data_IF_604743968361
#
_entry.id   IF_604743968361
#
_cell.length_a   1.000
_cell.length_b   1.000
_cell.length_c   1.000
_cell.angle_alpha   90.00
_cell.angle_beta   90.00
_cell.angle_gamma   90.00
#
_symmetry.space_group_name_H-M   'P 1'
#
loop_
_entity.id
_entity.type
_entity.pdbx_description
1 polymer ?
#
# COMPACT_ATOMS: atom_id res chain seq x y z
N UNK A 1 -17.31 2.68 34.49
CA UNK A 1 -16.29 1.93 33.39
C UNK A 1 -16.60 0.77 32.88
N UNK A 2 -17.38 0.30 33.33
CA UNK A 2 -17.64 -0.89 32.45
C UNK A 2 -19.29 -0.99 31.06
N UNK A 3 -19.48 0.90 30.84
CA UNK A 3 -20.26 1.40 30.19
C UNK A 3 -19.31 1.48 28.95
N UNK A 4 -18.64 2.39 29.32
CA UNK A 4 -17.51 2.89 28.56
C UNK A 4 -16.87 2.21 27.82
N UNK A 5 -15.92 0.72 28.16
CA UNK A 5 -15.82 -0.17 27.28
C UNK A 5 -16.62 -1.10 26.81
N UNK A 6 -17.74 -0.42 26.84
CA UNK A 6 -18.80 -1.43 25.67
C UNK A 6 -18.92 -0.68 24.58
N UNK A 7 -19.67 0.85 25.19
CA UNK A 7 -19.31 1.77 23.56
C UNK A 7 -18.05 1.48 23.29
N UNK A 8 -16.65 1.55 23.48
CA UNK A 8 -15.80 1.62 22.81
C UNK A 8 -15.19 0.68 22.24
N UNK A 9 -16.01 -0.38 22.17
CA UNK A 9 -16.37 -1.85 21.78
C UNK A 9 -17.30 -1.89 20.50
N UNK A 10 -18.30 -0.88 20.33
CA UNK A 10 -19.45 -0.54 19.22
C UNK A 10 -19.12 0.48 18.56
N UNK A 11 -18.27 1.47 19.00
CA UNK A 11 -17.93 2.37 18.16
C UNK A 11 -16.21 2.11 17.55
N UNK A 12 -16.53 2.23 15.85
CA UNK A 12 -15.89 1.96 15.15
C UNK A 12 -15.54 3.30 14.07
N UNK A 13 -14.65 4.12 14.22
CA UNK A 13 -13.79 5.32 13.77
C UNK A 13 -14.00 5.16 12.40
N UNK A 14 -14.42 4.63 12.02
CA UNK A 14 -14.05 4.20 10.23
C UNK A 14 -15.49 3.84 9.60
N UNK A 15 -16.35 3.84 10.57
CA UNK A 15 -18.02 3.94 10.19
C UNK A 15 -18.49 5.32 10.05
N UNK A 16 -17.82 6.61 11.12
CA UNK A 16 -17.86 7.73 10.87
C UNK A 16 -17.51 8.34 10.10
N UNK A 17 -15.95 7.77 9.38
CA UNK A 17 -15.99 8.66 7.64
C UNK A 17 -15.94 8.68 6.95
N UNK A 18 -16.53 9.56 6.01
CA UNK A 18 -16.62 9.48 4.96
C UNK A 18 -15.91 7.88 3.89
N UNK A 19 -17.15 7.34 2.89
CA UNK A 19 -16.61 6.16 2.11
C UNK A 19 -15.89 7.16 1.43
N UNK A 20 -14.59 6.40 0.88
CA UNK A 20 -14.14 6.69 -0.11
C UNK A 20 -14.43 5.85 -1.46
N UNK A 21 -14.18 6.08 -2.80
CA UNK A 21 -14.64 5.24 -3.42
C UNK A 21 -13.02 4.56 -4.21
N UNK A 22 -12.98 3.02 -4.24
CA UNK A 22 -11.79 2.26 -5.22
C UNK A 22 -11.22 2.71 -6.30
N UNK A 23 -10.69 2.66 -6.85
CA UNK A 23 -10.21 3.47 -8.29
C UNK A 23 -9.35 2.20 -9.02
N UNK A 24 -10.28 1.18 -9.63
CA UNK A 24 -10.02 0.20 -10.25
C UNK A 24 -9.46 0.35 -11.43
N UNK A 25 -9.53 1.40 -12.19
CA UNK A 25 -8.67 1.57 -13.36
C UNK A 25 -7.96 2.49 -13.33
N UNK A 26 -7.47 2.73 -12.26
CA UNK A 26 -6.14 3.65 -12.45
C UNK A 26 -4.89 3.06 -13.04
N UNK A 27 -4.38 3.66 -13.70
CA UNK A 27 -2.85 3.13 -14.40
C UNK A 27 -1.97 3.98 -13.64
N UNK A 28 -0.94 2.85 -12.29
CA UNK A 28 -0.05 3.12 -12.20
C UNK A 28 1.22 3.50 -12.77
N UNK A 29 2.17 4.65 -12.57
CA UNK A 29 3.26 5.07 -13.82
C UNK A 29 4.73 5.45 -12.83
N UNK A 30 4.63 4.66 -11.50
CA UNK A 30 6.07 4.88 -10.76
C UNK A 30 6.05 3.71 -10.24
N UNK A 31 7.22 3.01 -10.42
CA UNK A 31 7.98 1.93 -9.66
C UNK A 31 8.30 2.10 -7.87
N UNK A 32 8.69 1.45 -7.09
CA UNK A 32 9.80 1.54 -6.17
C UNK A 32 11.07 2.34 -6.53
N UNK A 33 11.79 3.28 -5.66
CA UNK A 33 12.89 3.95 -5.63
C UNK A 33 13.91 2.82 -6.26
N UNK A 34 14.76 3.01 -7.34
CA UNK A 34 15.37 2.33 -7.70
C UNK A 34 17.11 2.58 -7.64
N UNK A 35 18.16 1.18 -6.85
CA UNK A 35 18.86 0.81 -5.52
C UNK A 35 20.24 1.37 -6.53
N UNK A 36 20.45 2.52 -6.14
CA UNK A 36 21.90 3.22 -7.19
C UNK A 36 23.24 3.59 -6.02
N UNK A 37 22.72 4.86 -5.00
CA UNK A 37 24.15 5.21 -4.12
C UNK A 37 23.15 4.47 -2.74
N UNK A 38 24.10 3.80 -2.55
CA UNK A 38 23.49 3.05 -0.98
C UNK A 38 23.24 4.12 -0.03
N UNK A 39 23.54 5.17 0.19
CA UNK A 39 23.68 6.41 1.11
C UNK A 39 22.02 7.26 0.74
N UNK A 40 21.59 6.95 -0.57
CA UNK A 40 20.35 7.36 -1.15
C UNK A 40 19.29 6.43 -0.66
N UNK A 41 19.39 5.57 -1.01
CA UNK A 41 19.10 4.10 -1.18
C UNK A 41 18.63 4.10 0.85
N UNK A 42 19.01 4.26 1.71
CA UNK A 42 18.47 4.05 3.20
C UNK A 42 17.37 5.53 3.10
N UNK A 43 17.82 6.58 2.71
CA UNK A 43 16.75 7.68 2.76
C UNK A 43 15.60 7.47 2.38
N UNK A 44 15.47 7.15 0.40
CA UNK A 44 14.59 6.26 0.06
C UNK A 44 13.90 5.44 0.52
N UNK A 45 14.01 4.60 1.08
CA UNK A 45 13.67 3.27 1.84
C UNK A 45 12.69 3.48 2.90
N UNK A 46 13.04 4.39 3.97
CA UNK A 46 12.19 4.99 4.95
C UNK A 46 11.32 6.05 4.57
N UNK A 47 11.80 6.24 3.82
CA UNK A 47 10.49 7.18 2.73
C UNK A 47 9.24 7.03 2.41
N UNK A 48 9.67 6.01 1.70
CA UNK A 48 9.10 4.71 0.67
C UNK A 48 8.20 4.17 2.04
N UNK A 49 8.91 3.27 3.18
CA UNK A 49 8.22 2.73 4.25
C UNK A 49 6.96 3.44 5.10
N UNK A 50 7.59 4.85 4.90
CA UNK A 50 6.33 6.05 5.36
C UNK A 50 5.05 6.24 4.86
N UNK A 51 5.55 6.58 3.26
CA UNK A 51 4.14 6.52 2.10
C UNK A 51 3.41 5.11 2.25
N UNK A 52 3.91 3.92 2.04
CA UNK A 52 3.11 3.13 2.47
C UNK A 52 2.51 2.61 3.62
N UNK A 53 2.78 3.28 4.45
CA UNK A 53 1.85 3.03 6.11
C UNK A 53 1.27 3.99 5.28
N UNK A 54 0.79 4.98 5.34
CA UNK A 54 0.05 6.27 5.11
C UNK A 54 -0.86 5.95 3.75
N UNK A 55 -0.44 5.47 2.67
CA UNK A 55 -1.48 4.44 1.71
C UNK A 55 -1.98 3.44 1.72
N UNK A 56 -1.55 2.47 2.79
CA UNK A 56 -2.60 1.95 3.75
C UNK A 56 -3.56 2.12 4.46
N UNK A 57 -3.26 2.89 4.89
CA UNK A 57 -4.59 4.02 5.74
C UNK A 57 -5.50 4.22 4.90
N UNK A 58 -5.70 4.46 3.71
CA UNK A 58 -6.17 5.47 2.57
C UNK A 58 -6.85 4.18 2.14
N UNK A 59 -5.96 3.32 1.43
CA UNK A 59 -6.58 1.82 1.19
C UNK A 59 -7.62 1.28 1.58
N UNK A 60 -7.41 1.02 2.90
CA UNK A 60 -7.93 0.00 4.06
C UNK A 60 -9.35 1.12 4.10
N UNK A 61 -9.67 2.13 4.11
CA UNK A 61 -10.62 3.17 4.16
C UNK A 61 -11.40 2.86 2.40
N UNK A 62 -10.58 3.23 1.64
CA UNK A 62 -11.47 2.66 0.55
C UNK A 62 -11.92 1.46 0.55
N UNK A 63 -11.03 0.36 0.57
CA UNK A 63 -11.96 -1.47 0.73
C UNK A 63 -12.53 -1.27 1.90
N UNK A 64 -13.33 -0.61 2.52
CA UNK A 64 -14.39 -0.53 3.79
C UNK A 64 -15.09 -1.98 3.79
N UNK A 65 -15.91 -1.85 1.85
CA UNK A 65 -17.13 -2.43 1.77
C UNK A 65 -16.80 -4.13 1.84
N UNK A 66 -15.27 -4.36 1.57
CA UNK A 66 -14.65 -5.80 1.24
C UNK A 66 -14.16 -6.07 2.80
N UNK A 67 -13.89 -5.00 3.47
CA UNK A 67 -13.43 -5.48 5.12
C UNK A 67 -14.77 -5.54 5.55
N UNK A 68 -15.62 -4.76 5.58
CA UNK A 68 -17.30 -5.38 6.32
C UNK A 68 -17.53 -6.31 6.06
N UNK A 69 -17.45 -6.62 4.73
CA UNK A 69 -17.72 -8.04 4.40
C UNK A 69 -17.40 -9.13 5.06
N UNK A 70 -15.77 -9.25 5.35
CA UNK A 70 -15.10 -9.90 5.41
C UNK A 70 -15.20 -10.23 7.11
N UNK A 71 -15.55 -9.13 7.81
CA UNK A 71 -15.65 -8.86 9.33
C UNK A 71 -17.37 -9.53 9.58
N UNK A 72 -17.94 -9.60 8.76
CA UNK A 72 -19.74 -9.93 8.86
C UNK A 72 -19.48 -11.80 8.83
N UNK A 73 -18.52 -11.79 7.43
CA UNK A 73 -18.33 -13.42 7.44
C UNK A 73 -17.71 -13.98 8.89
N UNK A 74 -16.10 -13.09 9.63
CA UNK A 74 -16.23 -13.79 10.43
C UNK A 74 -16.86 -13.69 11.83
N UNK A 75 -18.17 -12.74 12.27
CA UNK A 75 -18.90 -12.85 13.31
C UNK A 75 -19.81 -14.15 13.43
N UNK A 76 -20.35 -14.67 12.11
CA UNK A 76 -21.46 -15.54 11.93
C UNK A 76 -20.11 -17.07 12.12
N UNK A 77 -18.54 -17.22 11.81
CA UNK A 77 -17.99 -17.98 11.85
C UNK A 77 -17.80 -18.28 13.26
N UNK A 78 -17.32 -17.73 14.16
CA UNK A 78 -16.90 -18.34 15.50
C UNK A 78 -15.55 -18.13 15.56
N UNK A 79 -14.53 -18.61 16.48
CA UNK A 79 -13.37 -18.71 16.51
C UNK A 79 -12.56 -18.86 15.58
N UNK A 80 -12.58 -19.37 14.21
CA UNK A 80 -12.14 -19.93 13.43
C UNK A 80 -12.61 -19.27 12.16
N UNK A 81 -13.33 -17.97 12.31
CA UNK A 81 -13.40 -17.40 11.33
C UNK A 81 -12.87 -16.86 10.13
N UNK A 82 -11.48 -16.79 10.07
CA UNK A 82 -10.57 -16.24 9.25
C UNK A 82 -10.29 -17.86 8.42
N UNK A 83 -10.12 -18.44 8.74
CA UNK A 83 -10.17 -19.88 8.29
C UNK A 83 -11.23 -20.20 7.10
N UNK A 84 -12.60 -19.79 7.05
CA UNK A 84 -13.62 -19.91 6.80
C UNK A 84 -14.02 -19.58 5.83
N UNK A 85 -13.60 -17.63 5.62
CA UNK A 85 -13.95 -16.62 5.32
C UNK A 85 -12.63 -16.27 4.13
N UNK A 86 -11.81 -17.19 3.92
CA UNK A 86 -10.67 -17.39 2.56
C UNK A 86 -11.33 -16.33 1.66
N UNK A 87 -12.34 -16.44 1.27
CA UNK A 87 -13.03 -15.73 0.34
C UNK A 87 -12.70 -14.04 0.28
N UNK A 88 -13.48 -13.86 1.23
CA UNK A 88 -13.67 -12.38 1.66
C UNK A 88 -12.77 -12.34 2.14
N UNK A 89 -11.63 -12.50 2.83
CA UNK A 89 -10.27 -12.27 3.02
C UNK A 89 -9.82 -11.94 1.80
N UNK A 90 -9.53 -12.67 0.89
CA UNK A 90 -8.86 -12.19 -0.23
C UNK A 90 -9.07 -11.28 -1.03
N UNK A 91 -10.45 -11.08 -1.21
CA UNK A 91 -11.15 -10.07 -1.85
C UNK A 91 -10.70 -8.67 -1.32
N UNK A 92 -10.76 -8.75 0.50
CA UNK A 92 -10.32 -7.69 0.97
C UNK A 92 -8.67 -7.37 0.88
N UNK A 93 -7.92 -8.41 0.66
CA UNK A 93 -6.34 -8.53 0.66
C UNK A 93 -6.65 -7.21 -0.97
N UNK A 94 -6.60 -8.34 -1.78
CA UNK A 94 -6.94 -7.80 -3.16
C UNK A 94 -6.92 -6.50 -3.44
N UNK A 95 -8.19 -5.80 -2.90
CA UNK A 95 -8.60 -4.54 -2.68
C UNK A 95 -7.58 -3.81 -1.95
N UNK A 96 -6.98 -3.90 -1.01
CA UNK A 96 -6.14 -2.93 -0.29
C UNK A 96 -4.56 -3.05 -1.26
N UNK A 97 -4.39 -4.36 -1.48
CA UNK A 97 -3.33 -3.97 -2.62
C UNK A 97 -3.34 -3.39 -3.65
N UNK A 98 -4.48 -3.53 -4.16
CA UNK A 98 -4.61 -2.53 -5.34
C UNK A 98 -4.67 -0.89 -5.44
N UNK A 99 -5.31 -0.78 -4.21
CA UNK A 99 -5.47 0.40 -3.93
C UNK A 99 -4.20 1.50 -2.87
N UNK A 100 -3.61 0.84 -2.34
CA UNK A 100 -2.25 0.71 -1.78
C UNK A 100 -1.38 1.32 -2.88
N UNK A 101 -1.20 0.62 -3.68
CA UNK A 101 -0.07 0.91 -5.01
C UNK A 101 -0.77 2.18 -5.52
N UNK A 102 -2.40 2.46 -5.86
CA UNK A 102 -2.63 3.51 -6.34
C UNK A 102 -2.53 4.57 -5.92
N UNK A 103 -2.63 4.45 -4.16
CA UNK A 103 -2.25 5.92 -3.66
C UNK A 103 -1.00 5.97 -3.06
N UNK A 104 0.00 5.26 -3.37
CA UNK A 104 1.23 4.65 -3.02
C UNK A 104 1.87 5.60 -4.39
N UNK A 105 1.71 5.57 -5.82
CA UNK A 105 1.82 6.41 -6.94
C UNK A 105 1.53 7.84 -7.05
N UNK A 106 0.31 8.01 -6.95
CA UNK A 106 -0.41 9.22 -6.30
C UNK A 106 0.75 10.54 -5.14
N UNK A 107 0.86 9.77 -4.21
CA UNK A 107 1.97 9.92 -2.98
C UNK A 107 3.40 10.25 -3.46
N UNK A 108 4.28 9.23 -4.44
CA UNK A 108 5.20 9.47 -4.70
C UNK A 108 5.11 10.50 -5.65
N UNK A 109 4.13 10.97 -6.46
CA UNK A 109 4.02 12.32 -7.51
C UNK A 109 3.18 13.38 -7.31
N UNK A 110 3.41 13.90 -5.97
CA UNK A 110 3.45 14.72 -4.94
C UNK A 110 3.88 15.70 -4.77
N UNK A 111 4.70 16.51 -6.25
CA UNK A 111 5.71 17.42 -5.66
C UNK A 111 5.77 18.43 -5.20
N UNK A 112 4.10 18.23 -4.70
CA UNK A 112 3.93 20.23 -3.79
C UNK A 112 3.80 19.46 -2.21
N UNK A 113 4.28 18.09 -1.82
CA UNK A 113 4.40 17.55 -0.75
C UNK A 113 5.55 17.54 -0.39
N UNK A 114 6.91 17.00 -1.53
CA UNK A 114 7.75 16.68 -1.22
C UNK A 114 8.74 17.72 -1.23
N UNK A 115 9.40 18.12 -0.72
CA UNK A 115 10.61 19.43 -0.84
C UNK A 115 12.71 18.59 -1.33
N UNK A 116 12.61 17.29 -1.14
CA UNK A 116 13.80 16.50 -1.10
C UNK A 116 14.14 16.22 -2.58
N UNK A 117 15.47 17.20 -2.81
CA UNK A 117 15.78 16.54 -3.94
C UNK A 117 15.52 14.86 -4.52
N UNK A 118 16.52 14.49 -3.63
CA UNK A 118 16.72 13.13 -3.74
C UNK A 118 15.31 11.56 -3.89
N UNK A 119 14.27 12.29 -3.73
CA UNK A 119 12.97 11.87 -4.29
C UNK A 119 12.33 12.62 -5.18
N UNK A 120 12.39 14.17 -5.57
CA UNK A 120 11.84 14.90 -6.53
C UNK A 120 13.09 14.68 -7.75
N UNK A 121 14.33 14.15 -8.14
CA UNK A 121 14.93 13.89 -9.05
C UNK A 121 14.51 12.32 -10.10
N UNK A 122 13.45 11.88 -9.40
CA UNK A 122 12.92 10.16 -9.65
C UNK A 122 11.95 10.19 -9.96
N UNK A 123 11.30 11.01 -9.18
CA UNK A 123 9.24 10.98 -9.48
C UNK A 123 8.91 12.91 -9.71
N UNK A 124 8.03 12.74 -10.77
CA UNK A 124 7.65 13.95 -10.92
C UNK A 124 5.76 13.85 -10.96
N UNK A 125 5.15 15.36 -11.34
CA UNK A 125 3.40 14.57 -11.70
C UNK A 125 3.07 13.56 -12.57
N UNK A 126 4.34 13.40 -13.44
CA UNK A 126 3.64 12.65 -14.71
C UNK A 126 3.82 10.86 -14.26
N UNK A 127 5.03 10.81 -13.16
CA UNK A 127 5.52 9.03 -13.57
C UNK A 127 7.08 9.36 -12.76
N UNK A 128 7.99 8.29 -13.33
CA UNK A 128 9.09 8.46 -13.22
C UNK A 128 10.15 9.06 -14.38
N UNK A 129 11.07 9.89 -13.44
CA UNK A 129 12.21 11.10 -14.49
C UNK A 129 13.26 10.29 -13.94
N UNK A 130 14.25 10.43 -14.96
CA UNK A 130 15.81 10.56 -14.50
C UNK A 130 16.02 9.29 -14.38
N UNK A 131 17.34 8.78 -14.27
CA UNK A 131 17.62 7.32 -14.08
C UNK A 131 16.87 6.39 -13.52
N UNK A 132 15.80 6.98 -12.88
CA UNK A 132 14.56 5.98 -12.25
C UNK A 132 13.84 5.54 -13.66
N UNK A 133 13.34 6.02 -14.56
CA UNK A 133 12.65 5.69 -15.94
C UNK A 133 13.48 5.26 -16.70
N UNK A 134 14.76 4.83 -16.71
CA UNK A 134 15.42 4.38 -17.54
C UNK A 134 15.57 2.92 -16.98
N UNK A 135 15.61 3.21 -15.76
CA UNK A 135 15.52 2.01 -14.84
C UNK A 135 15.27 0.53 -14.79
N UNK A 136 15.75 -0.52 -15.51
CA UNK A 136 15.33 -1.92 -15.71
C UNK A 136 16.08 -2.91 -14.73
N UNK A 137 14.65 -3.14 -13.68
CA UNK A 137 15.53 -4.05 -12.13
C UNK A 137 15.73 -5.27 -13.06
N UNK A 138 15.36 -5.70 -14.02
CA UNK A 138 15.26 -7.14 -14.71
C UNK A 138 16.87 -7.17 -14.80
N UNK A 139 17.52 -6.10 -15.60
CA UNK A 139 18.97 -6.31 -15.94
C UNK A 139 19.83 -5.97 -14.86
N UNK A 140 19.61 -4.94 -13.53
CA UNK A 140 20.40 -4.81 -12.74
C UNK A 140 20.35 -5.91 -11.40
N UNK A 141 19.17 -6.10 -11.20
CA UNK A 141 19.58 -7.52 -10.07
C UNK A 141 20.27 -8.64 -10.97
N UNK A 142 21.57 -8.73 -10.83
CA UNK A 142 22.22 -9.56 -10.91
C UNK A 142 22.43 -11.07 -9.45
N UNK A 143 22.23 -12.48 -10.17
CA UNK A 143 22.79 -13.24 -8.55
C UNK A 143 20.99 -13.95 -7.67
N UNK A 144 21.56 -14.17 -6.66
CA UNK A 144 20.67 -15.01 -5.42
C UNK A 144 20.08 -13.84 -4.99
N UNK A 145 20.44 -12.44 -4.64
CA UNK A 145 19.87 -11.26 -4.55
C UNK A 145 18.80 -10.80 -5.77
N UNK A 146 18.22 -11.51 -6.99
CA UNK A 146 17.45 -10.81 -7.73
C UNK A 146 16.18 -11.25 -6.93
N UNK A 147 15.79 -13.03 -7.24
CA UNK A 147 14.80 -13.82 -6.48
C UNK A 147 14.36 -12.75 -5.44
N UNK A 148 15.21 -12.57 -4.12
CA UNK A 148 14.81 -12.23 -3.12
C UNK A 148 13.95 -10.96 -3.30
N UNK A 149 15.13 -9.81 -3.50
CA UNK A 149 14.91 -8.40 -3.60
C UNK A 149 13.28 -8.46 -4.59
N UNK A 150 13.31 -9.00 -5.61
CA UNK A 150 12.49 -8.70 -6.48
C UNK A 150 11.46 -8.92 -5.84
N UNK A 151 10.53 -10.32 -5.57
CA UNK A 151 9.72 -11.07 -4.54
C UNK A 151 9.39 -9.76 -3.69
N UNK A 152 10.33 -9.30 -2.52
CA UNK A 152 9.94 -8.86 -1.36
C UNK A 152 9.38 -7.42 -1.64
N UNK A 153 9.84 -6.56 -3.19
CA UNK A 153 9.38 -5.08 -2.83
C UNK A 153 8.60 -5.33 -3.93
N UNK A 154 8.44 -5.91 -5.27
CA UNK A 154 7.42 -5.58 -6.51
C UNK A 154 6.51 -7.30 -6.95
N UNK A 155 7.08 -8.04 -6.14
CA UNK A 155 5.99 -9.44 -5.99
C UNK A 155 5.36 -9.55 -4.57
N UNK A 156 4.61 -8.76 -4.01
CA UNK A 156 3.96 -8.95 -3.10
C UNK A 156 3.27 -10.48 -2.76
N UNK A 157 3.71 -10.87 -1.80
CA UNK A 157 3.06 -12.58 -1.42
C UNK A 157 2.22 -12.99 -1.98
N UNK A 158 2.65 -13.97 -3.09
CA UNK A 158 1.42 -14.91 -3.16
C UNK A 158 1.30 -16.10 -2.39
#
# INVERSE_FOLDING_TARGET
MRQIKKMKKQYSPIKDLPELEPEPDYIIKTRPPMWDDWRLNIFRGIKENNLKMDANKIARRKCWRTGDSFESCCAGSGMFGHYKCKKEYHEFLDCVSHEREVELDKMRRDTKIHTEWYWLNIYDENGEIGKQADWEPEKDLKGIYKTLYYNMFYKGDQ
#
